data_IF_172963315812
#
_entry.id   IF_172963315812
#
_cell.length_a   1.000
_cell.length_b   1.000
_cell.length_c   1.000
_cell.angle_alpha   90.00
_cell.angle_beta   90.00
_cell.angle_gamma   90.00
#
_symmetry.space_group_name_H-M   'P 1'
#
loop_
_entity.id
_entity.type
_entity.pdbx_description
1 polymer ?
#
# COMPACT_ATOMS: atom_id res chain seq x y z
N UNK A 1 -9.81 -3.39 -27.70
CA UNK A 1 -9.11 -3.56 -26.88
C UNK A 1 -8.21 -4.42 -26.82
N UNK A 2 -6.82 -4.44 -27.36
CA UNK A 2 -6.18 -5.18 -27.31
C UNK A 2 -5.99 -5.95 -26.20
N UNK A 3 -5.13 -7.64 -26.29
CA UNK A 3 -4.98 -8.49 -25.27
C UNK A 3 -3.87 -9.21 -25.94
N UNK A 4 -2.71 -9.44 -24.53
CA UNK A 4 -1.78 -10.29 -24.69
C UNK A 4 -1.65 -10.95 -23.71
N UNK A 5 -1.79 -12.33 -24.02
CA UNK A 5 -1.73 -13.51 -22.73
C UNK A 5 -0.34 -14.23 -23.20
N UNK A 6 0.03 -14.57 -21.89
CA UNK A 6 1.38 -16.10 -22.15
C UNK A 6 0.58 -16.78 -21.48
N UNK A 7 1.73 -17.77 -20.55
CA UNK A 7 1.64 -18.73 -19.81
C UNK A 7 0.82 -18.12 -18.12
N UNK A 8 1.89 -16.81 -18.18
CA UNK A 8 1.76 -16.36 -16.45
C UNK A 8 1.82 -14.84 -16.72
N UNK A 9 1.60 -14.04 -17.34
CA UNK A 9 0.84 -12.44 -17.67
C UNK A 9 -0.09 -12.58 -18.33
N UNK A 10 -1.21 -11.77 -18.10
CA UNK A 10 -1.84 -11.13 -19.42
C UNK A 10 -1.56 -9.21 -19.14
N UNK A 11 -1.53 -8.78 -20.37
CA UNK A 11 -1.60 -7.45 -20.98
C UNK A 11 -2.90 -7.13 -21.73
N UNK A 12 -3.63 -6.17 -21.07
CA UNK A 12 -4.15 -5.31 -21.46
C UNK A 12 -4.13 -4.31 -21.97
N UNK A 13 -4.73 -3.85 -22.95
CA UNK A 13 -4.68 -2.14 -23.66
C UNK A 13 -6.13 -1.77 -24.45
N UNK A 14 -5.96 -0.59 -23.91
CA UNK A 14 -7.50 0.24 -24.64
C UNK A 14 -6.98 1.92 -24.62
N UNK A 15 -6.59 1.81 -25.70
CA UNK A 15 -5.94 3.08 -26.32
C UNK A 15 -7.21 3.80 -27.42
N UNK A 16 -7.57 4.87 -27.05
CA UNK A 16 -8.64 5.81 -27.44
C UNK A 16 -7.87 6.71 -28.63
N UNK A 17 -9.30 7.22 -29.55
CA UNK A 17 -8.50 7.97 -30.20
C UNK A 17 -8.24 9.47 -29.83
N UNK A 18 -8.08 9.63 -28.48
CA UNK A 18 -7.62 11.14 -28.26
C UNK A 18 -6.39 11.02 -27.85
N UNK A 19 -5.92 11.88 -28.09
CA UNK A 19 -4.24 12.34 -27.63
C UNK A 19 -3.55 12.78 -25.78
N UNK A 20 -4.71 11.94 -25.41
CA UNK A 20 -4.52 11.88 -23.80
C UNK A 20 -3.15 10.79 -23.70
N UNK A 21 -2.84 11.34 -22.33
CA UNK A 21 -1.62 10.42 -22.21
C UNK A 21 -2.14 8.94 -21.44
N UNK A 22 -1.21 7.88 -21.49
CA UNK A 22 -1.62 6.38 -21.36
C UNK A 22 -1.21 6.39 -19.86
N UNK A 23 -2.37 5.93 -19.21
CA UNK A 23 -2.28 5.49 -17.48
C UNK A 23 -1.94 3.92 -17.64
N UNK A 24 -0.20 3.60 -17.14
CA UNK A 24 0.25 2.15 -17.50
C UNK A 24 0.25 1.92 -16.11
N UNK A 25 -0.30 0.39 -15.90
CA UNK A 25 -0.73 0.04 -14.53
C UNK A 25 -0.21 -1.22 -14.17
N UNK A 26 0.66 -1.49 -13.39
CA UNK A 26 0.87 -2.50 -12.94
C UNK A 26 -0.09 -3.30 -11.35
N UNK A 27 -0.54 -4.58 -11.52
CA UNK A 27 -0.87 -5.15 -10.94
C UNK A 27 -0.35 -5.14 -9.32
N UNK A 28 -1.21 -5.12 -7.85
CA UNK A 28 -0.63 -5.47 -6.84
C UNK A 28 -0.38 -6.35 -6.50
N UNK A 29 -0.45 -6.84 -5.37
CA UNK A 29 -0.03 -8.11 -4.80
C UNK A 29 -1.62 -8.84 -4.36
N UNK A 30 -1.64 -9.94 -4.76
CA UNK A 30 -3.21 -10.35 -5.09
C UNK A 30 -2.94 -11.90 -3.88
N UNK A 31 -3.92 -11.75 -2.69
CA UNK A 31 -3.89 -13.26 -2.37
C UNK A 31 -4.29 -14.31 -2.79
N UNK A 32 -5.22 -13.76 -3.78
CA UNK A 32 -5.88 -15.31 -4.96
C UNK A 32 -5.28 -14.89 -6.38
N UNK A 33 -4.25 -14.61 -6.52
CA UNK A 33 -3.64 -14.61 -7.69
C UNK A 33 -3.74 -15.26 -9.02
N UNK A 34 -3.92 -14.87 -10.32
CA UNK A 34 -4.72 -15.45 -11.62
C UNK A 34 -4.80 -14.12 -12.43
N UNK A 35 -4.42 -14.79 -14.06
CA UNK A 35 -4.99 -14.52 -14.99
C UNK A 35 -6.33 -13.50 -15.50
N UNK A 36 -7.54 -13.84 -14.39
CA UNK A 36 -8.62 -13.44 -14.52
C UNK A 36 -9.42 -12.80 -14.12
N UNK A 37 -10.09 -11.54 -14.22
CA UNK A 37 -10.60 -10.39 -13.73
C UNK A 37 -10.14 -9.46 -14.11
N UNK A 38 -10.51 -8.06 -13.39
CA UNK A 38 -9.95 -7.02 -13.80
C UNK A 38 -8.41 -6.90 -13.11
N UNK A 39 -7.66 -5.83 -14.23
CA UNK A 39 -6.43 -5.97 -14.07
C UNK A 39 -6.58 -4.20 -12.64
N UNK A 40 -5.46 -4.14 -12.04
CA UNK A 40 -5.29 -2.90 -11.39
C UNK A 40 -5.58 -1.61 -11.91
N UNK A 41 -6.85 -0.65 -11.55
CA UNK A 41 -7.16 0.81 -12.10
C UNK A 41 -7.81 0.24 -13.46
N UNK A 42 -7.90 -0.43 -14.00
CA UNK A 42 -8.90 -1.00 -15.28
C UNK A 42 -10.15 -0.07 -15.11
N UNK A 43 -11.29 -0.89 -14.59
CA UNK A 43 -12.36 0.62 -14.21
C UNK A 43 -12.40 1.76 -13.99
N UNK A 44 -11.16 2.33 -13.49
CA UNK A 44 -10.76 3.58 -12.78
C UNK A 44 -10.73 4.42 -14.23
N UNK A 45 -9.79 3.63 -14.90
CA UNK A 45 -9.42 4.60 -16.40
C UNK A 45 -10.64 4.48 -17.36
N UNK A 46 -11.17 2.97 -17.39
CA UNK A 46 -12.70 2.86 -17.91
C UNK A 46 -13.81 4.34 -17.76
N UNK A 47 -13.87 4.29 -16.84
CA UNK A 47 -15.07 5.49 -16.24
C UNK A 47 -14.31 6.56 -16.73
N UNK A 48 -13.39 7.04 -16.74
CA UNK A 48 -12.21 8.12 -17.06
C UNK A 48 -12.84 8.14 -18.81
N UNK A 49 -12.59 7.07 -19.58
CA UNK A 49 -12.18 7.32 -20.71
C UNK A 49 -10.90 7.42 -20.56
N UNK A 50 -10.02 7.08 -20.17
CA UNK A 50 -8.74 7.66 -20.60
C UNK A 50 -7.70 6.13 -21.12
N UNK A 51 -6.57 6.75 -21.54
CA UNK A 51 -6.16 6.00 -22.71
C UNK A 51 -4.91 4.80 -21.63
N UNK A 52 -5.37 3.60 -21.52
CA UNK A 52 -4.57 2.43 -20.52
C UNK A 52 -3.95 0.97 -21.14
N UNK A 53 -3.01 0.93 -20.15
CA UNK A 53 -2.59 -0.29 -19.92
C UNK A 53 -1.54 -0.87 -19.06
N UNK A 54 -2.65 -2.33 -18.65
CA UNK A 54 -2.50 -2.68 -17.71
C UNK A 54 -1.31 -4.18 -17.60
N UNK A 55 -0.87 -4.35 -16.95
CA UNK A 55 0.18 -5.80 -16.61
C UNK A 55 -0.57 -6.55 -15.54
N UNK A 56 -0.71 -7.71 -15.73
CA UNK A 56 -0.85 -8.90 -14.69
C UNK A 56 -0.28 -10.10 -14.41
N UNK A 57 0.23 -10.32 -13.43
CA UNK A 57 0.87 -11.72 -13.48
C UNK A 57 0.02 -13.01 -13.16
N UNK A 58 -0.06 -14.13 -13.59
CA UNK A 58 -0.70 -15.27 -12.99
C UNK A 58 -0.51 -15.56 -11.59
N UNK A 59 0.45 -15.31 -11.06
CA UNK A 59 1.32 -15.50 -9.71
C UNK A 59 1.87 -14.13 -9.05
N UNK A 60 2.36 -14.14 -7.48
CA UNK A 60 3.16 -13.17 -7.01
C UNK A 60 4.13 -12.99 -7.15
N UNK A 61 4.94 -12.76 -8.85
CA UNK A 61 6.38 -12.94 -8.75
C UNK A 61 7.02 -11.83 -9.12
N UNK A 62 6.59 -10.89 -8.62
CA UNK A 62 7.17 -9.60 -8.38
C UNK A 62 7.76 -9.36 -9.77
N UNK A 63 6.88 -9.44 -10.93
CA UNK A 63 7.35 -9.06 -11.96
C UNK A 63 8.68 -9.62 -12.72
N UNK A 64 9.29 -10.96 -11.82
CA UNK A 64 10.91 -11.34 -12.68
C UNK A 64 10.62 -12.20 -13.30
N UNK A 65 9.42 -12.76 -14.19
CA UNK A 65 9.34 -13.83 -15.08
C UNK A 65 10.03 -12.95 -16.52
N UNK A 66 10.68 -14.05 -16.90
CA UNK A 66 11.63 -14.25 -18.26
C UNK A 66 11.07 -13.24 -19.42
N UNK A 67 9.31 -13.20 -19.42
CA UNK A 67 8.85 -12.76 -20.83
C UNK A 67 8.55 -11.07 -20.02
N UNK A 68 8.91 -10.82 -18.93
CA UNK A 68 8.32 -9.20 -19.05
C UNK A 68 8.48 -8.37 -19.56
N UNK A 69 10.45 -8.30 -20.04
CA UNK A 69 11.27 -7.07 -20.80
C UNK A 69 10.26 -6.95 -22.40
N UNK A 70 9.86 -8.08 -22.72
CA UNK A 70 9.08 -8.41 -24.07
C UNK A 70 7.99 -7.72 -24.28
N UNK A 71 7.05 -8.07 -22.91
CA UNK A 71 5.54 -7.45 -22.87
C UNK A 71 5.79 -5.95 -22.53
N UNK A 72 6.68 -5.47 -21.87
CA UNK A 72 6.62 -3.96 -21.88
C UNK A 72 7.23 -3.19 -22.72
N UNK A 73 7.78 -3.75 -24.25
CA UNK A 73 8.39 -3.53 -24.92
C UNK A 73 7.29 -3.17 -26.13
N UNK A 74 6.25 -4.57 -26.00
CA UNK A 74 5.15 -4.13 -26.38
C UNK A 74 3.91 -3.29 -26.04
N UNK A 75 4.18 -3.18 -25.31
CA UNK A 75 3.14 -2.24 -24.19
C UNK A 75 3.84 -0.94 -24.73
N UNK A 76 5.00 -0.81 -25.00
CA UNK A 76 5.68 1.01 -25.16
C UNK A 76 5.40 1.25 -26.56
N UNK A 77 4.71 -0.36 -27.51
CA UNK A 77 4.72 0.42 -28.98
C UNK A 77 3.36 0.19 -29.28
N UNK A 78 2.61 -0.25 -28.58
CA UNK A 78 0.95 0.19 -28.29
C UNK A 78 0.65 1.34 -27.99
N UNK A 79 1.17 2.07 -27.08
CA UNK A 79 1.16 3.08 -26.92
C UNK A 79 1.69 4.27 -27.72
N UNK A 80 2.83 3.60 -28.66
CA UNK A 80 3.43 4.76 -29.50
C UNK A 80 4.27 5.97 -29.02
N UNK A 81 4.05 7.09 -29.07
CA UNK A 81 4.28 8.37 -29.13
C UNK A 81 3.70 8.62 -27.63
N UNK A 82 2.52 8.50 -27.22
CA UNK A 82 1.62 9.03 -26.02
C UNK A 82 2.96 9.19 -24.36
N UNK A 83 2.45 10.14 -23.81
CA UNK A 83 3.30 10.01 -22.48
C UNK A 83 2.66 9.09 -21.95
N UNK A 84 3.39 8.17 -21.01
CA UNK A 84 3.45 7.11 -20.05
C UNK A 84 3.36 7.83 -18.91
N UNK A 85 2.26 7.62 -18.33
CA UNK A 85 2.01 7.51 -16.33
C UNK A 85 2.25 5.85 -16.08
N UNK A 86 3.12 6.16 -15.08
CA UNK A 86 3.32 4.67 -14.78
C UNK A 86 3.04 4.73 -13.80
N UNK A 87 1.87 3.42 -13.24
CA UNK A 87 1.38 3.46 -11.59
C UNK A 87 1.23 2.23 -10.95
N UNK A 88 1.36 2.11 -10.04
CA UNK A 88 1.17 1.04 -9.12
C UNK A 88 1.66 0.65 -8.14
N UNK A 89 0.50 -0.20 -6.85
CA UNK A 89 1.34 -0.35 -5.31
C UNK A 89 1.70 -1.41 -4.88
N UNK A 90 2.75 -1.35 -4.02
CA UNK A 90 3.48 -2.41 -3.60
C UNK A 90 4.07 -2.75 -4.27
N UNK A 91 4.01 -4.44 -4.90
CA UNK A 91 4.70 -5.13 -5.88
C UNK A 91 4.58 -4.35 -7.19
N UNK A 92 3.12 -3.65 -7.63
CA UNK A 92 3.16 -3.03 -8.75
C UNK A 92 3.95 -1.99 -8.65
N UNK A 93 4.01 -1.03 -7.65
CA UNK A 93 4.88 -0.04 -7.56
C UNK A 93 6.64 -0.18 -7.51
N UNK A 94 7.06 -1.48 -6.90
CA UNK A 94 8.40 -1.91 -7.15
C UNK A 94 8.34 -2.32 -8.73
N UNK A 95 7.52 -2.73 -9.70
CA UNK A 95 7.71 -2.85 -11.04
C UNK A 95 7.57 -1.55 -12.01
N UNK A 96 6.98 -0.57 -11.12
CA UNK A 96 6.71 0.93 -11.67
C UNK A 96 8.04 1.72 -11.47
N UNK A 97 8.54 1.34 -10.58
CA UNK A 97 9.99 2.13 -10.48
C UNK A 97 11.07 1.20 -11.38
N UNK A 98 11.24 -0.10 -11.23
CA UNK A 98 11.91 -0.71 -11.90
C UNK A 98 12.27 -0.41 -13.24
N UNK A 99 11.18 -0.53 -14.06
CA UNK A 99 10.68 -0.67 -15.41
C UNK A 99 11.09 0.47 -15.75
N UNK A 100 10.84 1.80 -15.20
CA UNK A 100 10.18 3.15 -15.91
C UNK A 100 11.48 3.70 -16.97
N UNK A 101 12.78 3.23 -16.57
CA UNK A 101 13.20 3.78 -17.92
C UNK A 101 13.15 2.50 -19.36
N UNK A 102 12.37 1.56 -19.13
CA UNK A 102 12.68 0.30 -20.38
C UNK A 102 10.80 0.94 -21.12
N UNK A 103 9.84 1.35 -19.78
CA UNK A 103 8.80 1.88 -20.32
C UNK A 103 8.63 3.21 -20.96
N UNK A 104 10.34 3.63 -20.39
CA UNK A 104 10.26 5.38 -21.41
C UNK A 104 9.49 5.95 -20.76
N UNK A 105 9.21 6.38 -18.99
CA UNK A 105 7.86 7.05 -18.32
C UNK A 105 8.27 8.31 -18.45
N UNK A 106 7.28 9.11 -18.78
CA UNK A 106 7.22 10.49 -18.53
C UNK A 106 6.98 10.67 -16.80
N UNK A 107 6.19 9.49 -16.51
CA UNK A 107 5.77 10.11 -14.49
C UNK A 107 5.54 8.92 -14.30
N UNK A 108 6.21 8.63 -12.87
CA UNK A 108 6.15 7.49 -11.85
C UNK A 108 5.50 7.69 -10.78
N UNK A 109 4.15 6.79 -10.68
CA UNK A 109 3.31 7.25 -9.51
C UNK A 109 3.45 5.65 -8.77
N UNK A 110 4.25 5.53 -7.37
CA UNK A 110 4.63 4.73 -6.90
C UNK A 110 3.83 4.64 -5.55
N UNK A 111 2.97 3.61 -4.92
CA UNK A 111 2.52 3.67 -3.89
C UNK A 111 3.33 2.75 -2.93
N UNK A 112 3.98 2.47 -1.60
CA UNK A 112 4.57 1.71 -0.99
C UNK A 112 5.69 1.02 -1.65
N UNK A 113 6.04 1.08 -2.50
CA UNK A 113 7.18 0.65 -2.90
C UNK A 113 7.93 -0.15 -2.43
N UNK A 114 8.27 -1.54 -2.19
CA UNK A 114 9.85 -2.33 -1.77
C UNK A 114 10.86 -2.10 -3.19
N UNK A 115 11.69 -1.56 -2.40
CA UNK A 115 13.54 -2.02 -3.51
C UNK A 115 13.53 -3.55 -4.01
N UNK A 116 13.39 -4.10 -3.03
CA UNK A 116 13.25 -5.83 -3.15
C UNK A 116 12.75 -6.65 -2.41
N UNK A 117 12.28 -8.26 -2.93
CA UNK A 117 11.75 -9.27 -1.73
C UNK A 117 12.80 -10.23 -1.85
N UNK A 118 14.32 -9.92 -2.96
CA UNK A 118 15.63 -10.85 -2.90
C UNK A 118 16.26 -10.95 -1.26
N UNK A 119 16.25 -12.21 -0.45
CA UNK A 119 17.10 -12.34 0.53
C UNK A 119 18.48 -12.72 0.65
N UNK A 120 19.09 -12.41 -0.76
CA UNK A 120 20.64 -12.11 -0.82
C UNK A 120 20.29 -10.65 -0.82
N UNK A 121 19.79 -9.49 -1.15
CA UNK A 121 19.73 -8.05 -0.33
C UNK A 121 20.01 -7.34 0.41
N UNK A 122 20.50 -6.15 0.56
CA UNK A 122 20.54 -6.05 2.64
C UNK A 122 19.40 -5.53 3.25
N UNK A 123 17.96 -4.81 2.24
CA UNK A 123 17.23 -4.16 2.30
C UNK A 123 16.25 -5.57 2.42
N UNK A 124 16.25 -6.33 2.32
CA UNK A 124 15.15 -7.47 2.38
C UNK A 124 13.66 -7.52 2.96
N UNK A 125 12.82 -7.79 2.42
CA UNK A 125 11.21 -7.67 3.55
C UNK A 125 10.35 -9.36 3.53
N UNK A 126 10.80 -9.80 4.60
CA UNK A 126 10.86 -11.00 5.51
C UNK A 126 8.87 -10.96 5.23
N UNK A 127 8.16 -9.88 5.23
CA UNK A 127 7.04 -10.62 5.09
C UNK A 127 5.95 -10.99 3.38
N UNK A 128 7.14 -11.38 2.76
CA UNK A 128 6.98 -11.79 1.38
C UNK A 128 8.18 -12.75 1.32
N UNK A 129 8.50 -13.28 2.28
CA UNK A 129 8.82 -15.18 2.21
C UNK A 129 8.76 -15.66 1.55
N UNK A 130 7.61 -15.95 1.80
CA UNK A 130 6.69 -17.41 0.83
C UNK A 130 7.13 -17.60 -0.37
N UNK A 131 6.44 -15.74 -0.97
CA UNK A 131 6.56 -15.60 -2.46
C UNK A 131 8.40 -15.75 -2.97
N UNK A 132 9.08 -14.52 -2.44
CA UNK A 132 10.22 -14.82 -2.47
C UNK A 132 10.84 -16.35 -2.74
N UNK A 133 10.62 -16.96 -1.74
CA UNK A 133 11.49 -18.42 -1.94
C UNK A 133 11.21 -19.11 -2.84
N UNK A 134 9.73 -18.99 -4.11
CA UNK A 134 9.53 -19.38 -5.42
C UNK A 134 10.19 -18.51 -6.68
N UNK A 135 10.72 -17.73 -6.13
CA UNK A 135 11.18 -16.17 -7.52
C UNK A 135 12.47 -16.52 -7.99
N UNK A 136 12.91 -16.47 -9.17
CA UNK A 136 13.91 -16.67 -10.14
C UNK A 136 14.01 -15.06 -10.08
N UNK A 137 14.88 -14.23 -9.29
CA UNK A 137 15.43 -12.74 -9.80
C UNK A 137 15.87 -12.47 -10.98
N UNK A 138 15.61 -11.82 -11.32
CA UNK A 138 15.81 -11.76 -13.22
C UNK A 138 16.07 -10.28 -13.37
N UNK A 139 15.05 -9.88 -12.81
CA UNK A 139 14.88 -7.84 -13.00
C UNK A 139 14.94 -7.39 -11.87
N UNK A 140 15.93 -6.93 -11.22
CA UNK A 140 16.51 -5.93 -10.15
C UNK A 140 17.21 -4.71 -10.42
N UNK A 141 16.92 -3.91 -11.15
CA UNK A 141 17.35 -2.92 -11.44
C UNK A 141 17.19 -1.45 -11.15
N UNK A 142 16.33 -1.40 -10.25
CA UNK A 142 15.81 0.12 -9.62
C UNK A 142 17.43 0.76 -9.16
N UNK A 143 18.48 0.10 -8.36
CA UNK A 143 19.59 0.72 -8.37
C UNK A 143 20.48 0.68 -9.69
N UNK A 144 20.53 0.47 -10.59
CA UNK A 144 21.34 0.18 -11.75
C UNK A 144 20.83 0.95 -12.85
N UNK A 145 19.59 1.27 -13.00
CA UNK A 145 18.65 1.97 -14.03
C UNK A 145 19.02 3.56 -13.98
N UNK A 146 19.08 4.08 -15.14
CA UNK A 146 19.04 5.64 -15.41
C UNK A 146 18.10 6.33 -14.51
N UNK A 147 18.32 7.60 -13.36
CA UNK A 147 17.29 8.35 -12.35
C UNK A 147 16.10 8.44 -12.95
N UNK A 148 14.94 8.12 -12.39
CA UNK A 148 13.53 8.75 -13.08
C UNK A 148 13.55 9.99 -12.82
N UNK A 149 13.09 10.80 -14.16
CA UNK A 149 13.09 12.23 -14.02
C UNK A 149 12.33 12.57 -12.99
N UNK A 150 10.76 12.50 -13.33
CA UNK A 150 9.88 12.76 -12.28
C UNK A 150 9.02 11.96 -11.94
N UNK A 151 8.38 11.93 -10.57
CA UNK A 151 7.29 11.07 -10.04
C UNK A 151 6.73 11.54 -8.62
N UNK A 152 5.92 10.57 -8.28
CA UNK A 152 5.38 10.75 -6.97
C UNK A 152 5.80 9.37 -6.39
N UNK A 153 6.59 9.53 -5.26
CA UNK A 153 6.62 8.59 -4.60
C UNK A 153 5.84 8.59 -2.85
N UNK A 154 4.82 8.18 -2.84
CA UNK A 154 3.71 7.33 -2.04
C UNK A 154 4.10 6.48 -0.94
N UNK A 155 4.86 6.94 0.50
CA UNK A 155 4.72 5.80 1.62
C UNK A 155 4.51 6.09 2.47
N UNK A 156 4.56 5.07 3.69
CA UNK A 156 4.37 5.42 5.68
C UNK A 156 5.49 5.68 6.15
N UNK A 157 5.25 6.22 7.29
CA UNK A 157 6.51 6.95 8.10
C UNK A 157 6.51 5.77 8.89
N UNK A 158 6.27 4.35 8.81
CA UNK A 158 7.26 3.37 9.18
C UNK A 158 8.56 2.89 8.94
N UNK A 159 8.88 2.48 9.98
CA UNK A 159 10.39 2.35 9.90
C UNK A 159 11.08 1.60 8.22
N UNK A 160 10.45 0.34 8.59
CA UNK A 160 10.75 -0.58 7.05
C UNK A 160 10.62 0.26 5.59
N UNK A 161 8.45 1.20 5.53
CA UNK A 161 8.65 1.40 4.68
C UNK A 161 9.24 2.92 4.00
N UNK A 162 9.52 3.69 4.86
CA UNK A 162 11.17 4.79 4.94
C UNK A 162 12.10 4.18 4.80
N UNK A 163 12.58 3.00 4.83
CA UNK A 163 13.82 2.54 4.31
C UNK A 163 13.87 2.32 3.20
N UNK A 164 12.63 1.56 2.45
CA UNK A 164 12.57 1.19 1.23
C UNK A 164 12.47 2.40 0.19
N UNK A 165 11.57 3.53 0.58
CA UNK A 165 11.55 4.73 0.16
C UNK A 165 12.65 5.59 -0.14
N UNK A 166 13.50 5.78 0.82
CA UNK A 166 14.59 6.69 1.01
C UNK A 166 15.72 5.56 0.10
N UNK A 167 16.09 4.70 0.18
CA UNK A 167 16.45 3.86 -1.24
C UNK A 167 16.36 3.75 -2.03
N UNK A 168 15.19 3.86 -2.58
CA UNK A 168 14.63 4.61 -4.09
C UNK A 168 14.81 6.13 -4.19
N UNK A 169 14.55 6.71 -3.42
CA UNK A 169 15.23 8.15 -3.87
C UNK A 169 16.26 7.94 -3.71
N UNK A 170 17.38 7.50 -3.21
CA UNK A 170 18.75 8.01 -3.56
C UNK A 170 19.28 7.21 -4.86
N UNK A 171 18.58 6.44 -5.24
CA UNK A 171 18.99 6.33 -7.12
C UNK A 171 18.13 6.64 -8.08
N UNK A 172 16.99 7.33 -7.51
CA UNK A 172 15.77 8.22 -8.31
C UNK A 172 15.35 9.41 -7.67
N UNK A 173 16.72 10.61 -7.97
CA UNK A 173 16.55 11.95 -6.50
C UNK A 173 14.90 12.52 -7.99
N UNK A 174 15.02 12.35 -8.76
CA UNK A 174 13.75 12.92 -9.45
C UNK A 174 12.47 12.72 -8.79
N UNK A 175 12.13 12.05 -8.51
CA UNK A 175 11.21 11.36 -7.58
C UNK A 175 10.53 12.44 -6.18
N UNK A 176 9.77 12.92 -6.52
CA UNK A 176 9.13 13.65 -5.23
C UNK A 176 8.44 12.74 -4.25
N UNK A 177 9.01 12.76 -2.73
CA UNK A 177 8.30 12.36 -1.56
C UNK A 177 6.98 12.74 -1.30
N UNK A 178 6.19 11.74 -1.28
CA UNK A 178 5.32 12.24 -0.28
C UNK A 178 4.42 10.68 1.02
N UNK A 179 5.12 11.51 2.55
CA UNK A 179 4.59 10.71 3.44
C UNK A 179 3.02 10.78 3.91
N UNK A 180 2.77 9.30 3.55
CA UNK A 180 0.80 9.20 4.44
C UNK A 180 1.32 8.60 6.05
N UNK A 181 1.29 9.70 6.76
CA UNK A 181 1.49 9.23 8.31
C UNK A 181 0.57 7.57 8.48
N UNK A 182 0.83 6.88 9.34
CA UNK A 182 -0.06 6.00 9.92
C UNK A 182 -0.77 4.88 9.08
N UNK A 183 -0.13 4.91 8.23
CA UNK A 183 -0.72 4.09 6.69
C UNK A 183 0.03 2.60 6.72
N UNK A 184 0.93 1.79 7.40
CA UNK A 184 1.52 0.57 7.65
C UNK A 184 2.11 0.18 5.98
N UNK A 185 1.73 -0.29 5.46
CA UNK A 185 1.88 -0.88 4.17
C UNK A 185 0.92 -0.09 3.00
N UNK A 186 0.24 0.43 3.30
CA UNK A 186 -1.36 0.64 3.07
C UNK A 186 -1.90 2.38 2.60
N UNK A 187 -0.54 3.23 2.34
CA UNK A 187 -1.08 4.63 1.64
C UNK A 187 -2.08 4.82 0.73
N UNK A 188 -2.26 3.63 -0.40
CA UNK A 188 -3.30 3.78 -1.36
C UNK A 188 -4.45 3.47 -0.65
N UNK A 189 -4.60 2.53 0.39
CA UNK A 189 -5.98 2.34 0.79
C UNK A 189 -6.28 4.02 1.98
N UNK A 190 -5.36 4.14 2.63
CA UNK A 190 -5.69 5.49 3.34
C UNK A 190 -5.82 6.68 2.24
N UNK A 191 -5.19 6.96 1.20
CA UNK A 191 -5.62 8.11 0.49
C UNK A 191 -7.30 7.48 -0.18
N UNK A 192 -7.57 6.27 -0.83
CA UNK A 192 -9.20 5.77 -1.50
C UNK A 192 -9.85 6.36 0.09
N UNK A 193 -9.82 5.86 0.91
CA UNK A 193 -10.57 6.05 2.17
C UNK A 193 -10.71 7.39 2.58
N UNK A 194 -9.78 8.02 2.32
CA UNK A 194 -9.90 9.67 2.70
C UNK A 194 -10.35 10.54 1.15
N UNK A 195 -10.80 9.79 -0.10
CA UNK A 195 -11.11 10.67 -1.09
C UNK A 195 -9.84 11.37 -1.57
N UNK A 196 -8.62 11.42 -1.42
CA UNK A 196 -7.37 12.17 -2.30
C UNK A 196 -6.78 10.50 -3.43
N UNK A 197 -7.23 9.42 -3.46
CA UNK A 197 -6.61 8.68 -4.49
C UNK A 197 -6.48 9.17 -5.36
N UNK A 198 -8.22 9.46 -5.83
CA UNK A 198 -8.64 9.79 -7.49
C UNK A 198 -7.85 11.19 -7.58
N UNK A 199 -7.35 12.04 -7.02
CA UNK A 199 -7.49 13.24 -7.89
C UNK A 199 -6.33 12.88 -7.72
N UNK A 200 -5.26 12.46 -6.92
CA UNK A 200 -3.52 12.19 -7.29
C UNK A 200 -3.37 11.22 -8.25
N UNK A 201 -4.51 10.40 -8.70
CA UNK A 201 -3.75 9.99 -10.44
C UNK A 201 -4.43 10.77 -11.26
N UNK A 202 -5.57 11.59 -11.43
CA UNK A 202 -5.63 12.63 -12.25
C UNK A 202 -4.87 13.74 -12.64
N UNK A 203 -4.66 14.67 -11.02
CA UNK A 203 -3.62 15.19 -10.86
C UNK A 203 -1.84 14.53 -12.07
N UNK A 204 -1.70 13.29 -11.59
CA UNK A 204 -0.71 12.55 -12.30
C UNK A 204 -1.02 12.47 -13.90
N UNK A 205 -2.23 12.30 -14.34
CA UNK A 205 -2.24 12.18 -15.53
C UNK A 205 -2.13 13.91 -16.19
N UNK A 206 -1.79 14.72 -15.50
CA UNK A 206 -1.95 16.13 -16.06
C UNK A 206 -0.98 16.48 -16.24
N UNK A 207 0.38 16.08 -15.02
CA UNK A 207 1.46 15.88 -14.97
C UNK A 207 1.72 17.30 -13.67
N UNK A 208 0.90 17.38 -12.95
CA UNK A 208 0.82 18.50 -12.04
C UNK A 208 -0.25 17.98 -10.98
N UNK A 209 0.66 17.41 -9.69
CA UNK A 209 0.36 17.43 -8.40
C UNK A 209 0.50 18.28 -7.42
N UNK A 210 -0.52 19.32 -7.31
CA UNK A 210 -0.52 20.41 -6.45
C UNK A 210 -0.57 19.87 -4.88
N UNK A 211 0.99 19.10 -4.40
CA UNK A 211 0.97 18.46 -2.94
C UNK A 211 0.77 18.97 -1.69
N UNK A 212 1.09 20.41 -1.74
CA UNK A 212 0.38 21.34 -0.39
C UNK A 212 -0.95 21.20 -0.35
N UNK A 213 -1.86 20.93 -1.38
CA UNK A 213 -3.33 21.14 -1.18
C UNK A 213 -3.81 19.56 -1.40
N UNK A 214 -3.01 18.55 -1.95
CA UNK A 214 -3.34 17.01 -1.18
C UNK A 214 -2.73 16.65 0.04
N UNK A 215 -2.06 17.12 0.72
CA UNK A 215 -1.53 17.15 1.93
C UNK A 215 -2.83 17.94 2.99
N UNK A 216 -3.25 19.00 2.05
CA UNK A 216 -4.52 19.58 3.06
C UNK A 216 -5.77 18.91 3.51
N UNK A 217 -6.05 18.29 2.11
CA UNK A 217 -6.98 17.10 1.41
C UNK A 217 -6.61 16.16 2.94
N UNK A 218 -5.64 15.53 2.56
CA UNK A 218 -5.60 13.95 3.26
C UNK A 218 -5.75 14.38 4.69
N UNK A 219 -5.00 15.94 5.37
CA UNK A 219 -5.03 15.87 6.73
C UNK A 219 -6.49 16.03 7.34
N UNK A 220 -7.40 16.71 6.57
CA UNK A 220 -8.60 16.99 6.73
C UNK A 220 -9.51 15.91 6.50
N UNK A 221 -9.03 14.51 5.83
CA UNK A 221 -9.84 13.19 5.92
C UNK A 221 -9.42 12.49 6.40
N UNK A 222 -7.79 12.10 6.92
CA UNK A 222 -7.67 10.90 7.24
C UNK A 222 -8.96 10.53 8.55
N UNK A 223 -9.41 10.69 9.11
CA UNK A 223 -10.04 10.31 10.33
C UNK A 223 -11.39 9.66 9.78
N UNK A 224 -11.64 9.24 8.31
CA UNK A 224 -12.78 8.60 7.38
C UNK A 224 -11.54 7.67 7.13
N UNK A 225 -10.51 7.30 7.27
CA UNK A 225 -9.89 6.03 6.95
C UNK A 225 -9.65 5.13 7.82
N UNK A 226 -10.47 3.95 7.65
CA UNK A 226 -10.28 3.08 8.93
C UNK A 226 -8.78 2.48 9.18
N UNK A 227 -8.03 2.59 7.99
CA UNK A 227 -7.06 1.85 8.04
C UNK A 227 -5.53 3.12 8.69
N UNK A 228 -6.09 4.50 8.44
CA UNK A 228 -5.09 5.38 9.12
C UNK A 228 -5.64 5.46 10.51
N UNK A 229 -6.99 5.09 11.00
CA UNK A 229 -7.39 5.07 12.37
C UNK A 229 -7.40 4.01 13.07
N UNK A 230 -6.78 2.92 12.41
CA UNK A 230 -6.53 1.85 12.70
C UNK A 230 -5.08 1.49 13.48
N UNK A 231 -3.91 2.21 12.65
CA UNK A 231 -2.89 2.38 12.77
C UNK A 231 -2.47 3.16 13.62
N UNK A 232 -3.06 4.11 13.68
CA UNK A 232 -2.58 5.39 15.16
C UNK A 232 -3.51 5.09 16.47
N UNK A 233 -4.65 4.55 16.11
CA UNK A 233 -4.60 4.08 17.46
C UNK A 233 -3.82 2.93 18.09
N UNK A 234 -3.15 1.89 17.53
CA UNK A 234 -2.82 0.75 17.91
C UNK A 234 -0.95 1.58 18.04
N UNK A 235 -0.81 2.77 17.57
CA UNK A 235 0.19 3.58 18.00
C UNK A 235 0.39 4.01 19.01
N UNK A 236 -1.13 4.76 19.08
CA UNK A 236 -1.12 5.61 20.81
C UNK A 236 -1.00 4.72 21.76
N UNK A 237 -1.95 3.18 21.76
CA UNK A 237 -1.87 2.15 22.42
C UNK A 237 -0.30 1.98 23.09
N UNK A 238 0.40 1.38 21.82
CA UNK A 238 1.61 0.59 22.19
C UNK A 238 2.33 1.92 22.78
N UNK A 239 2.42 3.28 22.57
CA UNK A 239 3.27 4.17 23.30
C UNK A 239 2.89 4.44 25.21
N UNK A 240 1.88 3.96 25.45
CA UNK A 240 1.20 4.02 26.43
C UNK A 240 0.26 5.20 26.74
N UNK A 241 -0.01 5.41 25.36
CA UNK A 241 -1.08 7.08 25.20
C UNK A 241 -2.32 6.54 25.22
N UNK A 242 -3.22 5.71 25.95
CA UNK A 242 -4.30 5.38 25.91
C UNK A 242 -5.49 6.08 26.28
N UNK A 243 -5.70 6.97 26.91
CA UNK A 243 -6.24 8.09 26.78
C UNK A 243 -6.67 9.23 26.12
N UNK A 244 -5.52 9.14 25.04
CA UNK A 244 -5.41 9.81 24.06
C UNK A 244 -5.82 9.04 22.80
N UNK A 245 -5.99 7.56 22.73
CA UNK A 245 -6.56 6.73 22.05
C UNK A 245 -7.99 7.16 22.02
N UNK A 246 -8.61 7.32 23.64
CA UNK A 246 -10.31 7.19 23.32
C UNK A 246 -10.91 8.39 23.11
N UNK A 247 -9.92 9.72 23.36
CA UNK A 247 -10.25 11.16 23.14
C UNK A 247 -10.11 10.91 21.49
N UNK A 248 -9.07 10.22 20.72
CA UNK A 248 -9.45 10.31 19.22
C UNK A 248 -10.93 9.34 19.27
N UNK A 249 -11.24 8.70 19.47
CA UNK A 249 -12.12 7.12 19.39
C UNK A 249 -13.23 8.65 19.28
N UNK A 250 -13.98 9.41 20.33
CA UNK A 250 -14.62 10.28 20.36
C UNK A 250 -15.32 10.69 19.16
N UNK A 251 -14.14 10.96 18.17
CA UNK A 251 -14.14 11.99 17.02
C UNK A 251 -14.17 11.20 15.83
N UNK A 252 -15.13 10.00 15.76
CA UNK A 252 -14.93 8.83 14.84
C UNK A 252 -16.39 9.00 14.71
N UNK A 253 -16.91 8.44 13.23
CA UNK A 253 -18.19 8.19 12.84
C UNK A 253 -18.18 6.64 13.36
N UNK A 254 -19.52 6.55 13.84
CA UNK A 254 -20.05 5.14 14.37
C UNK A 254 -19.84 3.80 13.58
N UNK A 255 -19.72 4.23 11.95
CA UNK A 255 -19.41 3.22 11.07
C UNK A 255 -18.23 3.07 11.57
N UNK A 256 -17.13 3.31 11.49
CA UNK A 256 -16.03 2.93 12.00
C UNK A 256 -15.79 2.24 13.48
N UNK A 257 -16.46 2.45 14.46
CA UNK A 257 -16.26 1.99 15.58
C UNK A 257 -16.99 0.81 15.47
N UNK A 258 -17.99 -0.15 14.33
CA UNK A 258 -18.00 -1.16 13.73
C UNK A 258 -16.79 -2.20 12.89
N UNK A 259 -15.50 -1.56 12.99
CA UNK A 259 -14.48 -2.20 12.30
C UNK A 259 -13.59 -2.99 13.28
N UNK A 260 -13.25 -4.24 13.45
CA UNK A 260 -12.75 -5.43 14.15
C UNK A 260 -11.57 -4.20 14.57
N UNK A 261 -10.44 -3.89 14.14
CA UNK A 261 -9.31 -3.49 14.92
C UNK A 261 -9.55 -2.07 15.24
N UNK A 262 -10.43 -1.41 15.06
CA UNK A 262 -10.75 -0.03 16.14
C UNK A 262 -10.92 -0.70 17.17
N UNK A 263 -12.20 -1.52 17.32
CA UNK A 263 -12.82 -2.18 18.17
C UNK A 263 -11.66 -2.81 19.21
N UNK A 264 -11.05 -3.29 18.17
CA UNK A 264 -9.90 -4.07 19.36
C UNK A 264 -9.15 -3.15 20.37
N UNK A 265 -8.80 -1.96 19.05
CA UNK A 265 -8.09 -1.10 19.91
C UNK A 265 -8.16 -0.36 20.86
N UNK A 266 -9.92 -0.45 20.83
CA UNK A 266 -10.84 0.53 22.02
C UNK A 266 -11.04 -0.32 23.07
N UNK A 267 -10.58 -1.58 23.31
CA UNK A 267 -10.73 -2.19 23.88
C UNK A 267 -9.37 -2.45 24.80
N UNK A 268 -8.62 -2.22 24.14
CA UNK A 268 -6.63 -2.52 24.49
C UNK A 268 -6.62 -0.86 25.39
N UNK A 269 -7.43 0.06 25.00
CA UNK A 269 -7.01 1.33 25.54
C UNK A 269 -7.47 1.30 26.85
N UNK A 270 -8.98 0.94 26.96
CA UNK A 270 -9.63 0.72 28.10
C UNK A 270 -8.89 -0.01 29.30
N UNK A 271 -8.54 -1.72 28.53
CA UNK A 271 -7.82 -2.30 29.41
C UNK A 271 -6.47 -2.00 30.47
N UNK A 272 -5.70 -1.16 29.60
CA UNK A 272 -4.60 -0.86 29.60
C UNK A 272 -4.68 0.80 30.68
N UNK A 273 -6.06 1.38 31.17
CA UNK A 273 -6.17 1.99 31.94
C UNK A 273 -7.77 1.19 33.17
N UNK A 274 -7.15 0.10 33.26
CA UNK A 274 -8.27 -0.35 34.03
C UNK A 274 -9.62 -0.16 34.30
N UNK A 275 -10.44 0.02 33.19
CA UNK A 275 -11.67 0.44 32.70
C UNK A 275 -12.21 -1.27 32.08
N UNK A 276 -12.13 -2.66 32.84
CA UNK A 276 -12.31 -3.68 32.58
C UNK A 276 -13.55 -3.85 32.41
N UNK A 277 -15.17 -3.48 32.52
CA UNK A 277 -15.87 -3.59 32.48
C UNK A 277 -16.74 -3.33 31.02
N UNK A 278 -15.57 -2.17 30.84
CA UNK A 278 -16.22 -0.81 29.84
C UNK A 278 -15.27 -1.95 28.35
N UNK A 279 -14.56 -2.34 28.79
CA UNK A 279 -13.26 -3.18 27.93
C UNK A 279 -14.10 -4.47 27.67
N UNK A 280 -14.97 -4.86 28.13
CA UNK A 280 -15.61 -6.01 27.87
C UNK A 280 -16.09 -6.06 26.96
N UNK A 281 -17.15 -4.84 27.31
CA UNK A 281 -18.44 -4.34 26.48
C UNK A 281 -17.72 -4.38 24.94
N UNK A 282 -17.06 -3.39 24.77
CA UNK A 282 -16.43 -3.07 23.28
C UNK A 282 -16.58 -4.66 22.47
N UNK A 283 -16.35 -5.70 22.86
CA UNK A 283 -15.93 -7.32 22.39
C UNK A 283 -17.30 -7.90 22.56
N UNK A 284 -17.74 -7.92 23.52
CA UNK A 284 -18.74 -8.92 24.13
C UNK A 284 -19.87 -8.79 22.33
N UNK A 285 -20.27 -7.45 21.51
CA UNK A 285 -21.19 -8.16 20.46
C UNK A 285 -20.48 -8.90 19.30
N UNK A 286 -18.71 -9.26 19.58
CA UNK A 286 -17.89 -9.58 18.78
C UNK A 286 -17.96 -11.30 18.78
N UNK A 287 -18.16 -11.81 19.68
CA UNK A 287 -18.64 -13.17 20.05
C UNK A 287 -19.08 -13.84 18.86
N UNK A 288 -19.99 -13.39 18.70
CA UNK A 288 -20.80 -13.97 17.65
C UNK A 288 -20.58 -14.09 15.62
N UNK A 289 -19.72 -13.14 16.16
CA UNK A 289 -18.96 -13.02 14.52
C UNK A 289 -17.84 -13.65 14.16
N UNK A 290 -18.70 -14.70 12.59
CA UNK A 290 -17.77 -15.98 12.02
C UNK A 290 -16.05 -15.53 12.37
N UNK A 291 -15.53 -14.18 11.93
CA UNK A 291 -14.32 -14.45 11.57
C UNK A 291 -13.74 -13.85 12.74
N UNK A 292 -14.10 -13.06 14.08
CA UNK A 292 -13.17 -12.67 15.33
C UNK A 292 -13.94 -13.05 16.17
N UNK A 293 -15.10 -14.38 16.29
CA UNK A 293 -15.54 -14.37 17.74
C UNK A 293 -14.57 -14.90 18.63
N UNK A 294 -13.59 -16.26 18.12
CA UNK A 294 -12.49 -16.70 18.77
C UNK A 294 -11.19 -15.71 19.37
N UNK A 295 -11.43 -14.62 18.57
CA UNK A 295 -10.32 -13.88 18.96
C UNK A 295 -10.69 -12.87 20.26
N UNK A 296 -12.07 -12.40 20.21
CA UNK A 296 -12.84 -11.81 21.11
C UNK A 296 -13.21 -12.49 22.50
N UNK A 297 -13.40 -13.85 22.19
CA UNK A 297 -13.32 -14.96 23.14
C UNK A 297 -12.30 -14.80 24.22
N UNK A 298 -10.61 -15.00 23.41
CA UNK A 298 -9.29 -14.78 23.72
C UNK A 298 -9.09 -13.89 24.92
N UNK A 299 -9.51 -12.22 23.57
CA UNK A 299 -9.09 -11.23 24.63
C UNK A 299 -9.86 -10.95 25.77
N UNK A 300 -11.61 -11.09 26.19
CA UNK A 300 -12.30 -11.17 27.08
C UNK A 300 -11.63 -12.18 28.14
N UNK A 301 -11.28 -13.47 28.08
CA UNK A 301 -10.27 -14.27 28.68
C UNK A 301 -9.28 -13.53 29.50
N UNK A 302 -8.72 -12.69 29.01
CA UNK A 302 -7.29 -12.31 29.63
C UNK A 302 -7.60 -11.37 30.27
N UNK A 303 -9.06 -10.22 30.46
CA UNK A 303 -9.23 -9.19 31.71
C UNK A 303 -9.61 -9.78 32.89
N UNK A 304 -9.83 -11.17 32.86
CA UNK A 304 -10.29 -11.82 34.20
C UNK A 304 -8.63 -12.69 35.07
N UNK A 305 -7.45 -12.76 34.41
CA UNK A 305 -6.26 -12.62 34.88
C UNK A 305 -5.34 -11.62 35.52
N UNK A 306 -4.88 -11.57 36.86
CA UNK A 306 -3.97 -10.96 37.48
C UNK A 306 -2.97 -10.26 36.62
N UNK A 307 -2.76 -9.26 36.56
CA UNK A 307 -1.21 -8.76 36.17
C UNK A 307 -0.36 -9.48 36.07
N UNK A 308 0.29 -10.21 35.46
CA UNK A 308 1.93 -11.26 35.24
C UNK A 308 2.65 -9.81 35.35
N UNK A 309 3.24 -9.36 36.76
CA UNK A 309 3.80 -8.76 37.32
C UNK A 309 5.26 -9.62 37.29
N UNK A 310 6.00 -9.56 36.00
CA UNK A 310 6.94 -9.93 35.66
C UNK A 310 7.97 -8.86 34.65
N UNK A 311 8.22 -7.86 35.03
CA UNK A 311 9.46 -7.40 33.87
C UNK A 311 10.33 -7.76 35.34
N UNK A 312 11.35 -8.32 34.50
CA UNK A 312 12.64 -8.53 34.90
C UNK A 312 13.61 -7.31 34.03
N UNK A 313 14.66 -6.96 34.56
CA UNK A 313 15.09 -5.81 34.39
C UNK A 313 15.41 -5.83 32.49
N UNK A 314 14.66 -4.70 32.35
CA UNK A 314 15.35 -3.98 30.84
C UNK A 314 16.59 -4.07 30.75
N UNK A 315 17.22 -4.81 30.03
CA UNK A 315 18.76 -5.06 29.18
C UNK A 315 18.21 -3.86 28.04
N UNK A 316 18.81 -2.31 28.37
CA UNK A 316 19.51 -1.52 27.69
C UNK A 316 20.29 -2.22 26.61
N UNK A 317 19.87 -2.16 25.39
CA UNK A 317 20.70 -2.96 24.40
C UNK A 317 20.83 -1.99 22.94
N UNK A 318 22.08 -1.61 21.88
CA UNK A 318 21.70 -0.35 21.69
C UNK A 318 20.96 0.17 20.12
N UNK A 319 19.95 1.21 19.71
CA UNK A 319 19.87 1.86 18.64
C UNK A 319 19.65 1.25 17.28
#
# INVERSE_FOLDING_TARGET
>A
MTEIRTADYVLRAVIGRHQGPVLFSFHFYDPRPGLEGPIFAEDYAQARGWNWIGLKPRVNDWYQGAEVPELLDQARQIAGDLPLIVYGPSMGAFAAVNFAARLRADYVLALAPQVTVNPAKALYDDRWAAESAQITFRHEWIEQSPPIRRGLLIYSSHRREAAHAHEILRHHPGLTPMVVPFAGHQPGWVLSEADVLGDVVAAAMQDRIPLPHTRLKLRRNRLRSKTYVQELLFWLQKRGSAEAGLRLILQLSPGLLQHWPIALARHLCLRDLGRLDAAAEVLEPWLAATEHGDLAAWHLAQLSRPPCHEKGPARAGPF
#
